data_IF_967406589533
#
_entry.id   IF_967406589533
#
_cell.length_a   1.000
_cell.length_b   1.000
_cell.length_c   1.000
_cell.angle_alpha   90.00
_cell.angle_beta   90.00
_cell.angle_gamma   90.00
#
_symmetry.space_group_name_H-M   'P 1'
#
loop_
_entity.id
_entity.type
_entity.pdbx_description
1 polymer ?
#
# COMPACT_ATOMS: atom_id res chain seq x y z
N UNK A 1 4.14 -7.40 39.77
CA UNK A 1 2.55 -7.70 38.30
C UNK A 1 2.48 -6.94 37.63
N UNK A 2 2.52 -5.56 37.68
CA UNK A 2 2.73 -4.21 36.76
C UNK A 2 3.27 -4.45 35.94
N UNK A 3 4.37 -4.82 35.56
CA UNK A 3 5.35 -5.46 34.67
C UNK A 3 4.88 -5.87 33.92
N UNK A 4 3.87 -6.64 34.19
CA UNK A 4 3.24 -8.32 32.96
C UNK A 4 2.09 -7.22 32.13
N UNK A 5 1.33 -6.33 33.21
CA UNK A 5 -0.07 -5.41 32.93
C UNK A 5 0.39 -4.77 31.71
N UNK A 6 1.53 -4.00 32.10
CA UNK A 6 2.08 -2.99 30.67
C UNK A 6 2.70 -3.58 29.74
N UNK A 7 3.25 -4.83 29.60
CA UNK A 7 3.53 -5.66 28.23
C UNK A 7 2.46 -6.14 27.40
N UNK A 8 1.45 -6.85 28.01
CA UNK A 8 0.11 -6.83 27.52
C UNK A 8 -0.87 -6.03 27.28
N UNK A 9 -0.57 -5.01 27.60
CA UNK A 9 -1.56 -3.66 26.77
C UNK A 9 -0.50 -3.22 26.05
N UNK A 10 0.85 -3.13 25.70
CA UNK A 10 1.85 -3.08 24.41
C UNK A 10 1.20 -3.37 23.43
N UNK A 11 1.39 -4.96 23.75
CA UNK A 11 1.07 -6.01 23.01
C UNK A 11 -0.32 -6.25 22.25
N UNK A 12 -1.59 -5.74 22.87
CA UNK A 12 -2.48 -5.54 22.54
C UNK A 12 -3.26 -4.13 21.55
N UNK A 13 -2.05 -3.45 21.70
CA UNK A 13 -2.62 -2.36 20.43
C UNK A 13 -2.91 -2.88 19.18
N UNK A 14 -3.81 -2.84 19.21
CA UNK A 14 -3.92 -3.13 17.67
C UNK A 14 -3.87 -1.83 16.36
N UNK A 15 -2.95 -2.52 15.37
CA UNK A 15 -2.46 -1.95 14.18
C UNK A 15 -3.59 -0.79 13.60
N UNK A 16 -3.83 -0.31 14.06
CA UNK A 16 -5.22 0.60 13.14
C UNK A 16 -4.88 0.93 11.67
N UNK A 17 -5.10 0.66 10.67
CA UNK A 17 -4.57 1.17 9.64
C UNK A 17 -5.13 2.92 9.16
N UNK A 18 -4.50 3.90 8.73
CA UNK A 18 -4.62 5.11 9.04
C UNK A 18 -6.22 5.39 7.61
N UNK A 19 -6.64 4.76 7.97
CA UNK A 19 -8.23 4.78 6.94
C UNK A 19 -9.03 6.18 7.67
N UNK A 20 -9.34 7.18 7.02
CA UNK A 20 -10.26 7.78 7.58
C UNK A 20 -11.30 7.68 7.62
N UNK A 21 -11.76 7.71 8.76
CA UNK A 21 -13.11 7.40 9.71
C UNK A 21 -14.45 8.09 9.01
N UNK A 22 -15.32 7.57 8.21
CA UNK A 22 -16.30 7.89 7.19
C UNK A 22 -16.64 7.19 6.09
N UNK A 23 -15.49 5.95 4.98
CA UNK A 23 -15.84 5.34 4.05
C UNK A 23 -16.99 4.22 5.32
N UNK A 24 -18.14 4.50 4.37
CA UNK A 24 -19.43 3.46 4.76
C UNK A 24 -19.28 2.08 5.23
N UNK A 25 -18.03 1.59 4.31
CA UNK A 25 -17.63 0.48 4.70
C UNK A 25 -17.10 0.11 6.12
N UNK A 26 -17.38 -0.48 6.98
CA UNK A 26 -16.85 -1.09 8.07
C UNK A 26 -15.52 -2.35 7.66
N UNK A 27 -15.36 -2.59 6.57
CA UNK A 27 -14.74 -3.62 5.37
C UNK A 27 -12.96 -3.35 5.81
N UNK A 28 -12.35 -2.43 5.99
CA UNK A 28 -11.20 -1.49 6.00
C UNK A 28 -10.68 -1.99 7.12
N UNK A 29 -11.28 -2.15 8.47
CA UNK A 29 -10.40 -2.90 9.72
C UNK A 29 -9.56 -3.77 9.80
N UNK A 30 -9.65 -5.09 8.33
CA UNK A 30 -8.65 -5.87 8.10
C UNK A 30 -7.71 -5.48 7.70
N UNK A 31 -7.77 -4.30 7.14
CA UNK A 31 -5.96 -3.82 6.18
C UNK A 31 -4.95 -3.67 7.06
N UNK A 32 -4.08 -3.77 6.52
CA UNK A 32 -2.80 -3.82 7.36
C UNK A 32 -2.38 -2.51 6.81
N UNK A 33 -1.26 -1.61 7.37
CA UNK A 33 -0.64 -0.23 7.12
C UNK A 33 1.10 -0.72 7.38
N UNK A 34 1.63 -0.62 6.71
CA UNK A 34 3.41 -1.16 6.47
C UNK A 34 4.05 1.03 6.35
N UNK A 35 5.32 0.62 6.70
CA UNK A 35 5.74 1.77 6.08
C UNK A 35 7.49 1.01 5.78
N UNK A 36 7.58 1.65 4.12
CA UNK A 36 8.91 1.02 3.47
C UNK A 36 9.81 1.98 3.59
N UNK A 37 11.25 2.02 4.01
CA UNK A 37 11.99 2.17 3.73
C UNK A 37 12.71 2.24 2.22
N UNK A 38 13.01 3.26 0.98
CA UNK A 38 13.46 2.92 0.03
C UNK A 38 14.92 2.97 0.34
N UNK A 39 15.68 2.44 -0.77
CA UNK A 39 17.15 2.01 -0.73
C UNK A 39 17.36 3.17 -2.14
N UNK A 40 17.89 4.04 -1.49
CA UNK A 40 18.39 5.08 -2.74
C UNK A 40 20.20 5.36 -2.96
N UNK A 41 19.84 5.75 -4.44
CA UNK A 41 21.10 6.25 -4.75
C UNK A 41 21.89 7.30 -4.13
N UNK A 42 23.45 7.27 -4.16
CA UNK A 42 24.17 8.30 -3.10
C UNK A 42 23.97 9.76 -3.51
N UNK A 43 23.07 10.20 -4.29
CA UNK A 43 22.51 11.50 -4.62
C UNK A 43 21.09 11.56 -3.80
N UNK A 44 20.77 10.69 -3.50
CA UNK A 44 19.20 10.46 -3.23
C UNK A 44 18.17 10.77 -4.47
N UNK A 45 18.34 10.54 -5.91
CA UNK A 45 17.22 10.81 -6.43
C UNK A 45 16.70 9.83 -7.41
N UNK A 46 17.37 8.23 -7.30
CA UNK A 46 16.75 7.43 -7.34
C UNK A 46 16.83 6.27 -6.27
N UNK A 47 15.21 5.63 -6.11
CA UNK A 47 14.85 4.78 -5.12
C UNK A 47 14.27 3.87 -5.21
N UNK A 48 14.35 2.75 -4.68
CA UNK A 48 13.61 1.92 -5.16
C UNK A 48 13.27 0.98 -3.79
N UNK A 49 12.19 0.08 -4.02
CA UNK A 49 12.50 -0.62 -2.83
C UNK A 49 11.33 -2.72 -3.46
N UNK A 50 11.64 -3.21 -2.72
CA UNK A 50 10.90 -4.41 -3.06
C UNK A 50 10.60 -5.42 -2.33
N UNK A 51 9.22 -5.69 -2.35
CA UNK A 51 9.02 -6.72 -1.22
C UNK A 51 7.27 -7.56 -1.50
N UNK A 52 7.61 -8.69 -0.42
CA UNK A 52 6.34 -9.40 -0.72
C UNK A 52 5.17 -9.36 -0.25
N UNK A 53 3.97 -9.10 -0.40
CA UNK A 53 2.59 -9.34 0.02
C UNK A 53 2.25 -10.49 0.14
N UNK A 54 0.80 -10.71 0.82
CA UNK A 54 0.57 -11.70 1.02
C UNK A 54 -1.03 -11.29 0.87
N UNK A 55 -2.01 -11.32 0.19
CA UNK A 55 -3.47 -11.72 -0.04
C UNK A 55 -4.01 -13.11 -0.64
N UNK A 56 -5.09 -13.39 -0.37
CA UNK A 56 -6.07 -14.09 -0.50
C UNK A 56 -4.84 -15.64 -0.37
N UNK A 57 -4.01 -15.72 0.71
CA UNK A 57 -2.87 -16.80 0.54
C UNK A 57 -2.10 -16.66 -0.96
N UNK A 58 -2.03 -16.36 -1.72
CA UNK A 58 -1.33 -16.00 -3.14
C UNK A 58 0.06 -15.06 -2.38
N UNK A 59 1.17 -15.27 -2.99
CA UNK A 59 2.30 -13.73 -2.22
C UNK A 59 2.85 -13.48 -3.54
N UNK A 60 2.62 -11.86 -3.58
CA UNK A 60 2.80 -10.78 -4.99
C UNK A 60 4.58 -10.34 -4.27
N UNK A 61 5.18 -10.09 -5.32
CA UNK A 61 6.32 -9.60 -5.96
C UNK A 61 5.96 -7.83 -5.75
N UNK A 62 6.22 -7.02 -5.04
CA UNK A 62 5.84 -5.59 -5.54
C UNK A 62 7.52 -5.19 -5.52
N UNK A 63 7.29 -4.52 -6.71
CA UNK A 63 8.44 -3.18 -6.63
C UNK A 63 8.01 -1.63 -6.53
N UNK A 64 8.36 -0.71 -6.07
CA UNK A 64 8.17 0.32 -6.37
C UNK A 64 9.42 1.26 -6.66
N UNK A 65 9.48 2.35 -7.38
CA UNK A 65 10.36 2.96 -7.97
C UNK A 65 10.30 4.49 -7.77
N UNK A 66 11.07 5.53 -7.11
CA UNK A 66 11.16 6.40 -7.21
C UNK A 66 12.02 7.45 -8.18
N UNK A 67 11.93 8.70 -9.01
CA UNK A 67 12.67 9.21 -9.23
C UNK A 67 12.69 10.55 -9.15
N UNK A 68 13.36 11.90 -8.29
CA UNK A 68 13.54 12.96 -7.84
C UNK A 68 13.66 13.83 -9.27
N UNK A 69 12.80 14.76 -9.95
CA UNK A 69 12.54 15.29 -11.31
C UNK A 69 12.47 15.07 -12.56
N UNK A 70 11.92 15.18 -13.09
CA UNK A 70 10.24 15.29 -12.79
C UNK A 70 10.20 13.75 -11.93
N UNK A 71 9.08 14.41 -11.03
CA UNK A 71 8.89 13.11 -10.35
C UNK A 71 8.42 12.04 -10.39
N UNK A 72 9.01 10.48 -10.39
CA UNK A 72 8.27 9.54 -11.26
C UNK A 72 8.44 8.40 -10.54
N UNK A 73 7.08 7.87 -10.24
CA UNK A 73 7.05 7.02 -9.04
C UNK A 73 6.03 5.81 -9.85
N UNK A 74 6.50 5.00 -9.60
CA UNK A 74 6.09 3.54 -10.79
C UNK A 74 6.07 1.99 -9.53
N UNK A 75 4.80 2.14 -9.65
CA UNK A 75 4.65 0.62 -8.58
C UNK A 75 4.18 -0.95 -9.93
N UNK A 76 5.04 -1.70 -9.77
CA UNK A 76 4.89 -2.84 -10.35
C UNK A 76 4.42 -4.06 -9.22
N UNK A 77 3.28 -5.01 -9.66
CA UNK A 77 3.13 -6.52 -8.82
C UNK A 77 3.81 -6.99 -9.58
N UNK A 78 4.09 -8.71 -9.53
CA UNK A 78 4.35 -9.82 -10.54
C UNK A 78 3.43 -10.79 -8.96
N UNK A 79 2.47 -11.54 -9.79
CA UNK A 79 2.24 -13.13 -9.58
C UNK A 79 2.10 -14.08 -10.50
N UNK A 80 2.52 -15.68 -10.15
CA UNK A 80 2.52 -16.58 -10.96
C UNK A 80 2.95 -15.85 -12.28
N UNK A 81 1.75 -15.81 -13.21
CA UNK A 81 1.77 -15.61 -14.63
C UNK A 81 1.20 -14.18 -14.88
N UNK A 82 1.39 -13.33 -14.29
CA UNK A 82 0.70 -12.03 -14.20
C UNK A 82 1.51 -11.00 -13.66
N UNK A 83 1.43 -9.91 -14.81
CA UNK A 83 2.36 -8.87 -13.65
C UNK A 83 1.02 -7.35 -14.11
N UNK A 84 1.68 -6.37 -13.56
CA UNK A 84 0.61 -4.59 -13.88
C UNK A 84 2.00 -3.97 -12.91
N UNK A 85 1.73 -2.53 -13.94
CA UNK A 85 2.92 -1.98 -13.70
C UNK A 85 1.52 -0.54 -13.30
N UNK A 86 1.92 0.43 -12.37
CA UNK A 86 1.34 1.85 -12.45
C UNK A 86 2.58 2.50 -12.95
N UNK A 87 2.09 3.36 -13.86
CA UNK A 87 3.62 5.13 -13.34
C UNK A 87 2.74 5.93 -13.38
N UNK A 88 3.26 6.86 -12.40
CA UNK A 88 2.46 8.08 -12.50
C UNK A 88 4.02 9.10 -12.61
N UNK A 89 3.44 10.12 -13.45
CA UNK A 89 4.63 11.20 -13.48
C UNK A 89 4.05 12.47 -13.25
N UNK A 90 4.68 13.67 -12.34
CA UNK A 90 4.68 14.95 -12.41
C UNK A 90 5.64 15.98 -12.72
N UNK A 91 5.48 16.89 -12.86
CA UNK A 91 6.37 17.90 -13.40
C UNK A 91 6.28 18.58 -11.88
N UNK A 92 5.39 18.59 -11.14
CA UNK A 92 5.81 19.69 -9.90
C UNK A 92 5.59 18.20 -8.80
N UNK A 93 6.23 18.04 -8.15
CA UNK A 93 6.19 17.17 -7.07
C UNK A 93 5.27 17.22 -5.86
N UNK A 94 4.76 18.96 -5.52
CA UNK A 94 3.87 19.30 -4.85
C UNK A 94 2.50 19.21 -4.99
N UNK A 95 2.47 19.16 -6.25
CA UNK A 95 1.19 18.40 -6.66
C UNK A 95 0.48 17.16 -5.96
N UNK A 96 -0.65 17.65 -5.40
CA UNK A 96 -1.75 16.66 -5.05
C UNK A 96 -2.21 15.27 -6.28
N UNK A 97 -1.93 14.45 -5.89
CA UNK A 97 -2.42 13.24 -6.75
C UNK A 97 -3.28 12.03 -5.88
N UNK A 98 -4.20 11.26 -6.87
CA UNK A 98 -4.97 10.34 -6.50
C UNK A 98 -5.27 9.74 -7.41
N UNK A 99 -4.71 8.73 -7.80
CA UNK A 99 -4.17 7.40 -8.71
C UNK A 99 -4.68 6.07 -8.51
N UNK A 100 -5.88 5.65 -9.07
CA UNK A 100 -6.85 4.19 -8.53
C UNK A 100 -7.00 3.29 -10.03
N UNK A 101 -6.37 1.83 -9.79
CA UNK A 101 -6.55 1.05 -10.90
C UNK A 101 -7.72 -0.02 -9.88
N UNK A 102 -8.69 -0.61 -11.46
CA UNK A 102 -9.46 -1.56 -10.76
C UNK A 102 -9.43 -2.96 -12.04
N UNK A 103 -9.23 -3.92 -11.52
CA UNK A 103 -9.43 -4.90 -12.47
C UNK A 103 -11.27 -5.04 -12.70
N UNK A 104 -11.41 -4.23 -14.25
CA UNK A 104 -12.87 -4.36 -14.52
C UNK A 104 -13.49 -6.02 -15.33
N UNK A 105 -12.85 -6.57 -14.95
CA UNK A 105 -13.36 -7.97 -15.45
C UNK A 105 -12.77 -8.62 -14.29
N UNK A 106 -13.70 -9.12 -13.19
CA UNK A 106 -13.67 -10.42 -11.86
C UNK A 106 -13.56 -11.75 -12.91
N UNK A 107 -13.86 -12.06 -13.89
CA UNK A 107 -13.79 -13.47 -14.50
C UNK A 107 -12.66 -13.93 -14.95
N UNK A 108 -11.54 -13.15 -14.75
CA UNK A 108 -10.13 -13.33 -15.24
C UNK A 108 -9.53 -13.50 -13.90
N UNK A 109 -10.44 -13.12 -12.85
CA UNK A 109 -9.60 -13.40 -11.14
C UNK A 109 -10.15 -13.95 -10.37
N UNK A 110 -10.16 -15.28 -10.83
CA UNK A 110 -11.08 -16.32 -9.68
C UNK A 110 -10.08 -16.72 -8.63
N UNK A 111 -10.71 -16.63 -7.70
CA UNK A 111 -9.68 -17.27 -6.91
C UNK A 111 -10.95 -18.53 -5.81
N UNK A 112 -10.35 -19.96 -5.35
CA UNK A 112 -11.62 -20.89 -5.32
C UNK A 112 -12.79 -20.44 -6.10
N UNK A 113 -12.64 -20.43 -7.59
CA UNK A 113 -14.36 -20.59 -8.32
C UNK A 113 -14.78 -18.96 -7.66
N UNK A 114 -14.86 -17.92 -6.86
CA UNK A 114 -15.30 -16.39 -6.68
C UNK A 114 -14.78 -15.49 -7.51
N UNK A 115 -15.22 -15.00 -7.53
CA UNK A 115 -14.71 -13.32 -8.62
C UNK A 115 -13.79 -12.76 -7.62
N UNK A 116 -12.45 -12.66 -7.81
CA UNK A 116 -11.90 -11.29 -7.17
C UNK A 116 -11.45 -10.29 -7.56
N UNK A 117 -11.93 -9.05 -7.34
CA UNK A 117 -11.60 -7.69 -7.52
C UNK A 117 -10.89 -7.56 -6.56
N UNK A 118 -9.84 -6.58 -7.24
CA UNK A 118 -8.75 -5.61 -6.97
C UNK A 118 -8.67 -4.06 -7.19
N UNK A 119 -8.54 -3.08 -6.31
CA UNK A 119 -7.88 -1.97 -6.66
C UNK A 119 -6.68 -1.79 -6.25
N UNK A 120 -5.80 -0.64 -6.95
CA UNK A 120 -4.68 -0.39 -6.53
C UNK A 120 -4.60 0.79 -6.62
N UNK A 121 -4.49 2.00 -5.53
CA UNK A 121 -4.49 3.27 -5.70
C UNK A 121 -2.83 3.37 -5.37
N UNK A 122 -2.72 4.86 -5.70
CA UNK A 122 -1.15 5.31 -5.35
C UNK A 122 -1.93 7.03 -5.26
N UNK A 123 -0.97 7.55 -3.72
CA UNK A 123 -1.56 9.02 -3.84
C UNK A 123 -0.67 9.43 -2.81
N UNK A 124 -0.14 10.63 -2.92
CA UNK A 124 0.67 11.56 -2.31
C UNK A 124 0.06 12.46 -1.17
N UNK A 125 -1.08 12.22 -0.93
CA UNK A 125 -2.08 12.98 0.40
C UNK A 125 -1.67 12.36 1.80
N UNK A 126 -1.26 12.91 2.45
CA UNK A 126 -0.74 11.64 3.79
C UNK A 126 -1.21 12.74 4.61
N UNK A 127 -2.40 13.53 4.86
CA UNK A 127 -2.90 14.17 6.08
C UNK A 127 -3.72 13.37 6.73
N UNK A 128 -3.85 12.21 6.21
CA UNK A 128 -4.80 10.85 7.10
C UNK A 128 -4.07 9.80 7.75
N UNK A 129 -2.68 9.88 7.72
CA UNK A 129 -1.78 9.21 7.93
C UNK A 129 -0.68 9.57 9.05
N UNK A 130 -0.75 8.78 10.18
CA UNK A 130 0.39 8.92 11.17
C UNK A 130 1.88 8.74 10.45
N UNK A 131 2.40 9.85 10.22
CA UNK A 131 3.53 9.64 9.60
C UNK A 131 4.87 9.04 10.71
N UNK A 132 5.46 8.38 10.60
CA UNK A 132 6.55 7.51 11.50
C UNK A 132 7.65 8.41 11.49
N UNK A 133 8.45 8.75 12.30
CA UNK A 133 9.98 9.90 12.69
C UNK A 133 10.64 9.55 11.13
N UNK A 134 10.97 8.12 11.64
CA UNK A 134 12.13 7.74 10.73
C UNK A 134 11.77 7.83 8.79
N UNK A 135 10.49 8.10 8.58
CA UNK A 135 9.72 8.59 6.97
C UNK A 135 10.24 10.03 6.96
N UNK A 136 11.65 10.70 6.90
CA UNK A 136 12.23 11.92 6.37
C UNK A 136 11.33 12.67 5.11
N UNK A 137 11.41 11.79 3.99
CA UNK A 137 11.19 11.79 2.90
C UNK A 137 9.86 10.95 2.20
N UNK A 138 8.76 11.27 2.60
CA UNK A 138 7.23 10.54 2.16
C UNK A 138 7.27 10.61 0.51
N UNK A 139 7.46 9.56 0.05
CA UNK A 139 7.13 9.54 -1.82
C UNK A 139 5.34 9.31 -2.28
N UNK A 140 4.97 8.47 -1.68
CA UNK A 140 3.70 8.15 -1.89
C UNK A 140 3.09 6.78 -1.10
N UNK A 141 1.37 6.63 -1.01
CA UNK A 141 0.83 5.87 -0.23
C UNK A 141 0.48 4.85 -1.17
N UNK A 142 0.87 3.57 -1.33
CA UNK A 142 0.22 2.87 -1.91
C UNK A 142 -0.81 1.66 -1.05
N UNK A 143 -2.21 1.73 -1.83
CA UNK A 143 -3.10 0.78 -1.00
C UNK A 143 -3.89 -0.36 -1.96
N UNK A 144 -3.05 -1.39 -1.67
CA UNK A 144 -3.92 -2.83 -2.11
C UNK A 144 -5.02 -3.15 -1.68
N UNK A 145 -6.45 -3.31 -2.63
CA UNK A 145 -7.44 -3.76 -1.79
C UNK A 145 -7.98 -4.75 -2.76
N UNK A 146 -8.21 -6.30 -1.95
CA UNK A 146 -8.89 -7.09 -2.33
C UNK A 146 -10.39 -7.78 -2.22
N UNK A 147 -11.43 -7.47 -3.04
CA UNK A 147 -12.31 -7.89 -2.81
C UNK A 147 -12.88 -9.67 -2.79
N UNK A 148 -12.98 -10.52 -2.07
CA UNK A 148 -13.27 -11.80 -2.50
C UNK A 148 -14.92 -12.04 -2.28
N UNK A 149 -15.43 -13.03 -2.76
CA UNK A 149 -17.22 -14.15 -2.21
C UNK A 149 -18.37 -12.43 -1.60
N UNK A 150 -17.85 -12.33 -0.77
CA UNK A 150 -18.53 -11.92 0.39
C UNK A 150 -18.49 -10.37 0.29
N UNK A 151 -17.48 -9.93 -0.64
CA UNK A 151 -16.95 -8.57 -0.34
C UNK A 151 -16.41 -7.95 0.92
N UNK A 152 -15.70 -8.67 1.23
CA UNK A 152 -14.67 -8.15 2.39
C UNK A 152 -13.49 -7.79 1.92
N UNK A 153 -13.38 -6.44 2.69
CA UNK A 153 -11.99 -6.05 2.12
C UNK A 153 -10.77 -6.52 2.64
N UNK A 154 -9.79 -7.00 1.66
CA UNK A 154 -8.54 -7.32 2.46
C UNK A 154 -7.36 -6.68 1.67
N UNK A 155 -6.35 -6.64 2.24
CA UNK A 155 -5.23 -6.05 1.93
C UNK A 155 -4.55 -5.47 2.86
N UNK A 156 -3.46 -3.94 1.92
CA UNK A 156 -2.47 -3.31 2.92
C UNK A 156 -2.69 -2.03 2.22
N UNK A 157 -1.89 -1.08 3.28
CA UNK A 157 -1.50 0.54 2.65
C UNK A 157 -0.17 0.46 3.01
N UNK A 158 0.20 0.88 2.50
CA UNK A 158 2.22 0.77 2.56
C UNK A 158 2.71 2.26 1.84
N UNK A 159 3.07 2.91 2.99
CA UNK A 159 3.79 4.13 2.55
C UNK A 159 5.18 4.04 2.60
N UNK A 160 5.65 4.14 1.18
CA UNK A 160 7.20 4.52 0.76
C UNK A 160 7.67 5.71 1.08
N UNK A 161 8.78 5.54 1.93
CA UNK A 161 9.75 6.58 2.59
C UNK A 161 11.03 6.76 1.88
N UNK A 162 11.48 7.75 1.20
CA UNK A 162 12.94 7.97 0.59
C UNK A 162 14.06 8.57 1.49
#
# INVERSE_FOLDING_TARGET
MLGLLVLTLLLLSPVRGNWKDGSKNGSRENMRFYTLHMTCNDEGTKCQECHHSRTGGRVYLHTAEYTEGPATFQFRGSAEARDWKQLLIQEDPTELFHYCMQNNDASDWNYNGDAWRFSICMDNDFSGISMPAECVKPVAVVSVVSLVADNEAHGEQTLYCA
#
